data_IF_175027799489
#
_entry.id   IF_175027799489
#
_cell.length_a   1.000
_cell.length_b   1.000
_cell.length_c   1.000
_cell.angle_alpha   90.00
_cell.angle_beta   90.00
_cell.angle_gamma   90.00
#
_symmetry.space_group_name_H-M   'P 1'
#
loop_
_entity.id
_entity.type
_entity.pdbx_description
1 polymer ?
#
# COMPACT_ATOMS: atom_id res chain seq x y z
N UNK A 1 4.74 1.94 5.46
CA UNK A 1 3.39 1.44 6.09
C UNK A 1 3.17 0.02 5.44
N UNK A 2 2.29 -0.86 6.55
CA UNK A 2 1.58 -1.95 6.08
C UNK A 2 0.04 -1.88 5.19
N UNK A 3 -0.32 -2.19 4.02
CA UNK A 3 -1.73 -2.37 3.26
C UNK A 3 -2.52 -2.02 4.25
N UNK A 4 -2.60 -2.57 5.05
CA UNK A 4 -3.40 -2.37 6.35
C UNK A 4 -3.75 -1.34 6.84
N UNK A 5 -2.32 -0.33 8.14
CA UNK A 5 -2.54 0.75 8.20
C UNK A 5 -2.83 1.82 6.82
N UNK A 6 -2.41 1.43 5.49
CA UNK A 6 -2.71 2.56 4.46
C UNK A 6 -4.43 2.47 4.09
N UNK A 7 -4.94 1.54 4.27
CA UNK A 7 -6.10 1.25 4.46
C UNK A 7 -7.10 1.58 5.58
N UNK A 8 -6.89 1.84 6.28
CA UNK A 8 -7.56 2.11 8.02
C UNK A 8 -7.20 3.51 7.74
N UNK A 9 -6.32 4.63 7.21
CA UNK A 9 -6.40 5.76 7.15
C UNK A 9 -7.29 6.41 6.19
N UNK A 10 -6.70 5.78 5.22
CA UNK A 10 -7.80 6.49 4.39
C UNK A 10 -9.53 6.03 4.01
N UNK A 11 -9.62 5.46 4.56
CA UNK A 11 -11.18 4.51 5.55
C UNK A 11 -11.60 6.08 5.91
N UNK A 12 -10.94 6.53 7.44
CA UNK A 12 -10.95 7.34 8.39
C UNK A 12 -11.26 8.55 7.39
N UNK A 13 -10.86 9.10 6.28
CA UNK A 13 -10.78 10.28 5.37
C UNK A 13 -11.91 10.24 4.69
N UNK A 14 -12.06 8.92 4.50
CA UNK A 14 -13.43 8.98 3.28
C UNK A 14 -14.14 8.34 4.32
N UNK A 15 -14.55 8.42 5.65
CA UNK A 15 -15.34 8.32 6.85
C UNK A 15 -16.27 6.62 6.72
N UNK A 16 -15.45 5.77 5.97
CA UNK A 16 -15.53 4.50 6.58
C UNK A 16 -15.28 3.51 4.96
N UNK A 17 -14.82 2.35 5.38
CA UNK A 17 -14.00 1.55 4.74
C UNK A 17 -15.59 0.75 3.64
N UNK A 18 -16.32 0.93 3.16
CA UNK A 18 -17.68 0.80 2.74
C UNK A 18 -17.77 1.70 1.40
N UNK A 19 -17.56 3.56 1.96
CA UNK A 19 -17.65 4.74 1.38
C UNK A 19 -16.10 4.47 0.69
N UNK A 20 -14.74 4.31 1.23
CA UNK A 20 -13.88 3.86 0.24
C UNK A 20 -13.93 2.89 -0.93
N UNK A 21 -14.64 1.74 -0.79
CA UNK A 21 -14.70 0.83 -1.39
C UNK A 21 -15.49 1.60 -3.20
N UNK A 22 -16.74 2.72 -1.93
CA UNK A 22 -17.26 3.44 -3.32
C UNK A 22 -16.54 4.36 -4.55
N UNK A 23 -15.45 4.77 -3.51
CA UNK A 23 -14.47 5.58 -3.77
C UNK A 23 -13.74 5.53 -4.97
N UNK A 24 -12.88 3.99 -4.92
CA UNK A 24 -12.20 3.15 -5.29
C UNK A 24 -12.85 2.49 -6.34
N UNK A 25 -14.41 2.28 -6.71
CA UNK A 25 -15.01 1.33 -7.53
C UNK A 25 -14.21 0.32 -7.27
N UNK A 26 -14.21 -0.47 -6.07
CA UNK A 26 -14.38 -1.80 -5.75
C UNK A 26 -15.26 -2.21 -4.36
N UNK A 27 -15.88 -3.61 -4.10
CA UNK A 27 -16.40 -3.75 -3.20
C UNK A 27 -15.53 -4.11 -2.13
N UNK A 28 -15.79 -3.56 -0.72
CA UNK A 28 -15.16 -2.98 0.58
C UNK A 28 -14.75 -4.07 1.49
N UNK A 29 -15.40 -5.47 0.49
CA UNK A 29 -14.86 -7.07 1.07
C UNK A 29 -13.41 -7.01 0.27
N UNK A 30 -13.50 -6.44 -0.53
CA UNK A 30 -12.03 -6.88 -1.33
C UNK A 30 -10.94 -6.04 -0.56
N UNK A 31 -10.74 -4.42 0.62
CA UNK A 31 -10.06 -3.99 0.86
C UNK A 31 -10.01 -4.88 2.18
N UNK A 32 -10.98 -5.20 2.78
CA UNK A 32 -10.79 -6.48 3.85
C UNK A 32 -9.93 -7.27 3.57
N UNK A 33 -9.83 -8.28 2.57
CA UNK A 33 -8.65 -9.06 2.51
C UNK A 33 -7.86 -8.70 1.79
N UNK A 34 -7.18 -7.46 1.39
CA UNK A 34 -6.49 -6.69 1.53
C UNK A 34 -5.52 -6.51 2.50
N UNK A 35 -6.60 -5.86 3.69
CA UNK A 35 -5.87 -5.38 4.84
C UNK A 35 -5.82 -6.94 5.86
N UNK A 36 -6.07 -8.23 5.56
CA UNK A 36 -5.75 -9.25 6.18
C UNK A 36 -4.65 -10.12 5.30
N UNK A 37 -4.04 -9.53 4.45
CA UNK A 37 -3.06 -9.92 3.53
C UNK A 37 -3.43 -11.05 2.30
N UNK A 38 -4.77 -11.30 2.65
CA UNK A 38 -5.30 -12.07 1.53
C UNK A 38 -5.56 -12.21 0.18
N UNK A 39 -5.33 -11.00 0.13
CA UNK A 39 -5.40 -10.40 -1.46
C UNK A 39 -4.51 -9.20 -1.51
N UNK A 40 -3.73 -9.40 -2.72
CA UNK A 40 -2.29 -8.53 -2.30
C UNK A 40 -3.06 -6.90 -2.76
N UNK A 41 -2.58 -5.79 -2.01
CA UNK A 41 -2.69 -4.64 -2.41
C UNK A 41 -1.37 -4.14 -3.11
N UNK A 42 -1.37 -3.98 -4.72
CA UNK A 42 -0.83 -4.16 -5.85
C UNK A 42 -0.26 -2.02 -6.04
N UNK A 43 0.81 -1.87 -6.58
CA UNK A 43 1.28 -0.57 -6.20
C UNK A 43 0.23 0.66 -6.80
N UNK A 44 -0.61 0.33 -8.28
CA UNK A 44 -1.50 1.41 -8.41
C UNK A 44 -2.52 1.40 -7.60
N UNK A 45 -2.88 0.26 -6.94
CA UNK A 45 -4.23 0.21 -5.74
C UNK A 45 -3.59 1.16 -4.67
N UNK A 46 -2.39 1.20 -4.05
CA UNK A 46 -2.06 1.66 -2.82
C UNK A 46 -1.52 3.08 -3.01
N UNK A 47 -1.31 3.85 -4.77
CA UNK A 47 -1.44 5.23 -4.71
C UNK A 47 -2.42 5.84 -4.60
N UNK A 48 -3.71 5.34 -5.35
CA UNK A 48 -5.06 5.29 -5.20
C UNK A 48 -5.64 5.61 -3.59
N UNK A 49 -5.14 4.56 -2.88
CA UNK A 49 -5.46 4.63 -1.33
C UNK A 49 -4.64 5.84 -0.74
N UNK A 50 -3.45 5.78 -0.79
CA UNK A 50 -2.43 6.67 -0.47
C UNK A 50 -3.24 8.77 -0.67
N UNK A 51 -4.00 8.61 -2.01
CA UNK A 51 -4.33 9.74 -2.34
C UNK A 51 -5.60 9.97 -1.94
N UNK A 52 -6.30 9.47 -1.20
CA UNK A 52 -7.13 9.28 -0.97
C UNK A 52 -7.20 9.61 1.05
N UNK A 53 -5.93 8.89 1.60
CA UNK A 53 -5.56 9.23 2.95
C UNK A 53 -4.60 10.52 3.01
N UNK A 54 -4.42 11.48 1.92
CA UNK A 54 -3.67 12.46 2.17
C UNK A 54 -1.63 12.22 1.97
N UNK A 55 -1.38 10.85 1.89
CA UNK A 55 -0.29 10.29 2.24
C UNK A 55 0.37 10.76 0.65
N UNK A 56 1.35 11.07 0.57
CA UNK A 56 1.97 11.15 -0.79
C UNK A 56 2.53 9.14 -1.46
N UNK A 57 2.26 9.32 -2.47
CA UNK A 57 1.28 8.21 -3.39
C UNK A 57 3.04 7.74 -3.74
N UNK A 58 4.13 8.16 -3.53
CA UNK A 58 5.15 7.82 -4.08
C UNK A 58 5.64 6.47 -2.97
N UNK A 59 5.80 6.67 -1.81
CA UNK A 59 6.13 5.62 -0.55
C UNK A 59 5.16 4.73 -0.83
N UNK A 60 4.00 4.76 -1.11
CA UNK A 60 3.28 3.89 -0.73
C UNK A 60 3.32 2.87 -2.49
N UNK A 61 3.74 3.62 -3.31
CA UNK A 61 3.92 2.49 -4.96
C UNK A 61 5.29 1.88 -4.57
N UNK A 62 6.24 2.32 -3.61
CA UNK A 62 7.62 1.50 -3.43
C UNK A 62 7.28 0.48 -2.83
N UNK A 63 6.37 0.47 -1.56
CA UNK A 63 6.48 -0.66 -0.61
C UNK A 63 5.27 -1.67 -1.52
N UNK A 64 4.26 -1.26 -2.75
CA UNK A 64 3.82 -2.23 -3.49
C UNK A 64 4.35 -2.97 -4.35
N UNK A 65 5.75 -2.31 -4.73
CA UNK A 65 6.08 -3.00 -5.70
C UNK A 65 7.30 -3.72 -4.26
N UNK A 66 7.69 -3.32 -3.74
CA UNK A 66 8.58 -4.29 -2.36
C UNK A 66 7.55 -5.14 -2.10
N UNK A 67 6.57 -5.07 -1.71
CA UNK A 67 5.64 -6.56 -1.20
C UNK A 67 5.29 -7.42 -2.31
N UNK A 68 5.72 -7.21 -3.66
CA UNK A 68 5.49 -8.30 -4.88
C UNK A 68 6.75 -9.00 -5.60
N UNK A 69 7.38 -8.60 -4.37
CA UNK A 69 9.22 -9.33 -4.56
C UNK A 69 9.18 -10.60 -3.73
N UNK A 70 9.82 -11.64 -4.33
CA UNK A 70 9.80 -13.16 -3.70
C UNK A 70 11.29 -12.49 -2.83
N UNK A 71 11.71 -12.90 -1.61
CA UNK A 71 12.77 -12.71 -0.66
C UNK A 71 13.61 -14.19 -1.06
N UNK A 72 13.14 -15.36 -1.10
CA UNK A 72 13.51 -16.49 -1.78
C UNK A 72 14.43 -16.43 -2.94
N UNK A 73 14.31 -15.53 -4.00
CA UNK A 73 14.95 -15.05 -5.07
C UNK A 73 16.09 -14.31 -5.08
N UNK A 74 16.86 -14.51 -4.88
CA UNK A 74 19.02 -13.95 -5.24
C UNK A 74 18.49 -12.69 -5.60
N UNK A 75 17.81 -12.62 -7.21
CA UNK A 75 17.82 -11.47 -7.96
C UNK A 75 16.77 -10.79 -7.27
N UNK A 76 15.85 -10.95 -6.77
CA UNK A 76 14.53 -10.25 -6.63
C UNK A 76 14.85 -9.55 -5.09
N UNK A 77 15.75 -10.33 -4.31
CA UNK A 77 15.99 -10.04 -2.80
C UNK A 77 16.92 -8.63 -2.82
N UNK A 78 17.80 -8.66 -3.99
CA UNK A 78 18.81 -7.71 -4.20
C UNK A 78 18.29 -6.62 -4.70
N UNK A 79 17.10 -6.39 -5.33
CA UNK A 79 16.00 -5.40 -5.77
C UNK A 79 15.25 -5.11 -4.99
N UNK A 80 14.59 -5.53 -3.97
CA UNK A 80 13.78 -5.15 -2.41
C UNK A 80 14.51 -4.51 -1.03
N UNK A 81 15.53 -5.04 -1.41
CA UNK A 81 16.64 -4.21 -0.70
C UNK A 81 16.91 -2.96 -1.13
N UNK A 82 17.23 -2.64 -2.60
CA UNK A 82 17.23 -1.87 -2.79
C UNK A 82 15.77 -0.66 -2.90
N UNK A 83 14.70 -1.01 -3.11
CA UNK A 83 13.44 -0.55 -2.66
C UNK A 83 13.27 -0.28 -1.24
N UNK A 84 14.01 -1.12 -0.63
CA UNK A 84 13.66 -0.60 1.14
C UNK A 84 14.83 0.15 1.16
N UNK A 85 15.87 0.57 0.60
CA UNK A 85 16.83 2.01 0.90
C UNK A 85 16.22 3.47 0.49
N UNK A 86 15.14 3.16 -0.46
CA UNK A 86 14.72 4.19 -1.08
C UNK A 86 13.75 4.50 -0.41
N UNK A 87 13.03 3.82 0.31
CA UNK A 87 12.04 4.08 1.57
C UNK A 87 12.84 4.44 2.46
N UNK A 88 13.73 4.24 2.74
CA UNK A 88 14.64 4.60 3.61
C UNK A 88 15.12 5.97 3.91
N UNK A 89 15.08 6.18 2.82
CA UNK A 89 15.79 7.58 2.53
C UNK A 89 14.74 8.85 2.60
N UNK A 90 13.32 8.76 2.38
CA UNK A 90 12.44 9.62 2.53
C UNK A 90 12.51 10.47 3.68
N UNK A 91 12.50 11.67 3.53
CA UNK A 91 12.66 12.64 4.73
C UNK A 91 11.14 12.55 5.19
N UNK A 92 10.50 11.98 6.95
CA UNK A 92 9.86 12.14 7.79
C UNK A 92 9.10 10.80 7.34
N UNK A 93 10.04 10.05 8.00
CA UNK A 93 9.71 8.36 8.18
C UNK A 93 9.40 8.38 9.73
N UNK A 94 8.03 9.49 9.81
CA UNK A 94 7.05 8.86 11.06
C UNK A 94 6.13 8.91 11.52
#
# INVERSE_FOLDING_TARGET
>A
MSAKILIDLAAEKAGSLRKLGELLEVPAGNLTQMKQGKRPCKAPMRARIAEIAGIDPTWAVIEGLKDELDDSDEVQKGAQAMLQAMLDAFPNRS
#
